data_IF_437498323033
#
_entry.id   IF_437498323033
#
_cell.length_a   1.000
_cell.length_b   1.000
_cell.length_c   1.000
_cell.angle_alpha   90.00
_cell.angle_beta   90.00
_cell.angle_gamma   90.00
#
_symmetry.space_group_name_H-M   'P 1'
#
loop_
_entity.id
_entity.type
_entity.pdbx_description
1 polymer ?
#
# COMPACT_ATOMS: atom_id res chain seq x y z
N UNK A 1 -12.25 23.10 -7.88
CA UNK A 1 -10.99 22.09 -7.99
C UNK A 1 -11.63 20.49 -8.25
N UNK A 2 -11.41 19.68 -9.25
CA UNK A 2 -11.69 18.72 -9.43
C UNK A 2 -10.84 17.70 -8.28
N UNK A 3 -11.96 16.53 -7.84
CA UNK A 3 -10.87 15.17 -7.08
C UNK A 3 -9.64 14.92 -8.14
N UNK A 4 -8.49 14.62 -7.33
CA UNK A 4 -6.96 14.30 -8.02
C UNK A 4 -7.56 12.39 -8.23
N UNK A 5 -8.43 12.15 -7.37
CA UNK A 5 -8.35 10.55 -7.80
C UNK A 5 -8.82 9.86 -9.31
N UNK A 6 -7.52 9.49 -10.03
CA UNK A 6 -7.48 9.06 -11.25
C UNK A 6 -7.76 7.63 -11.45
N UNK A 7 -7.51 6.43 -10.46
CA UNK A 7 -7.74 5.17 -10.42
C UNK A 7 -8.21 4.86 -8.70
N UNK A 8 -8.79 4.08 -8.77
CA UNK A 8 -9.45 2.79 -7.77
C UNK A 8 -8.99 1.70 -8.31
N UNK A 9 -8.26 0.96 -7.57
CA UNK A 9 -7.99 -0.50 -8.00
C UNK A 9 -8.07 -1.17 -6.53
N UNK A 10 -9.52 -2.66 -6.45
CA UNK A 10 -9.34 -3.62 -5.78
C UNK A 10 -8.67 -4.43 -5.44
N UNK A 11 -8.30 -5.41 -4.33
CA UNK A 11 -7.19 -6.34 -4.87
C UNK A 11 -7.29 -7.17 -3.59
N UNK A 12 -7.53 -8.83 -3.61
CA UNK A 12 -8.00 -9.43 -2.43
C UNK A 12 -6.56 -10.31 -2.29
N UNK A 13 -6.54 -10.07 -0.73
CA UNK A 13 -4.85 -11.47 -0.15
C UNK A 13 -5.40 -11.90 0.56
N UNK A 14 -4.87 -13.24 1.12
CA UNK A 14 -4.83 -14.41 1.90
C UNK A 14 -3.66 -14.37 2.51
N UNK A 15 -3.93 -14.02 4.02
CA UNK A 15 -2.89 -14.73 4.88
C UNK A 15 -2.70 -15.54 6.08
N UNK A 16 -1.94 -15.88 5.94
CA UNK A 16 -1.49 -17.22 7.10
C UNK A 16 -1.98 -16.58 8.49
N UNK A 17 -2.42 -17.30 9.70
CA UNK A 17 -2.25 -16.71 11.14
C UNK A 17 -0.88 -17.10 11.49
N UNK A 18 -0.08 -15.80 11.49
CA UNK A 18 1.68 -15.92 12.11
C UNK A 18 1.55 -16.18 13.35
N UNK A 19 2.01 -17.52 13.93
CA UNK A 19 2.20 -17.73 15.53
C UNK A 19 3.38 -17.73 15.97
N UNK A 20 4.56 -17.05 15.16
CA UNK A 20 6.21 -16.99 14.77
C UNK A 20 6.57 -15.40 14.35
N UNK A 21 6.24 -14.11 14.74
CA UNK A 21 6.25 -13.02 14.41
C UNK A 21 7.48 -12.46 14.38
N UNK A 22 8.73 -13.01 14.41
CA UNK A 22 9.70 -12.19 14.35
C UNK A 22 10.37 -11.16 13.76
N UNK A 23 9.70 -10.32 12.80
CA UNK A 23 10.02 -9.65 11.34
C UNK A 23 8.71 -8.93 11.14
N UNK A 24 8.73 -7.93 10.54
CA UNK A 24 7.63 -7.18 9.75
C UNK A 24 8.18 -8.26 8.40
N UNK A 25 6.74 -8.81 7.92
CA UNK A 25 6.34 -9.84 6.41
C UNK A 25 6.14 -8.32 5.70
N UNK A 26 6.84 -8.68 4.35
CA UNK A 26 6.47 -7.84 3.30
C UNK A 26 5.45 -8.63 2.33
N UNK A 27 3.98 -7.74 2.16
CA UNK A 27 2.80 -8.76 1.31
C UNK A 27 2.01 -7.71 0.48
N UNK A 28 2.43 -6.50 -0.17
CA UNK A 28 2.23 -5.89 -0.93
C UNK A 28 2.72 -4.42 -1.63
N UNK A 29 3.67 -4.78 -2.61
CA UNK A 29 3.91 -4.00 -3.17
C UNK A 29 3.68 -2.93 -4.46
N UNK A 30 3.31 -1.38 -4.05
CA UNK A 30 2.92 -0.74 -4.38
C UNK A 30 3.65 -0.22 -6.11
N UNK A 31 4.03 -0.26 -7.05
CA UNK A 31 4.61 -0.10 -8.26
C UNK A 31 4.08 0.70 -8.37
N UNK A 32 5.02 2.39 -8.42
CA UNK A 32 4.67 3.18 -9.07
C UNK A 32 5.17 3.38 -10.38
N UNK A 33 3.93 3.84 -11.50
CA UNK A 33 4.77 3.94 -13.16
C UNK A 33 4.81 5.74 -13.13
N UNK A 34 5.98 5.71 -13.22
CA UNK A 34 6.05 7.45 -13.97
C UNK A 34 6.70 7.07 -15.20
N UNK A 35 5.79 8.32 -16.16
CA UNK A 35 6.02 8.15 -17.43
C UNK A 35 7.40 8.54 -17.63
N UNK A 36 8.08 7.89 -18.64
CA UNK A 36 10.00 8.03 -18.97
C UNK A 36 10.13 9.38 -19.46
N UNK A 37 9.03 9.67 -20.02
CA UNK A 37 9.28 11.24 -20.95
C UNK A 37 7.63 12.04 -20.34
N UNK A 38 7.29 12.57 -19.20
CA UNK A 38 7.38 13.94 -18.93
C UNK A 38 7.41 15.05 -18.95
N UNK A 39 6.79 16.15 -20.16
CA UNK A 39 7.78 17.45 -19.99
C UNK A 39 7.56 18.27 -18.67
N UNK A 40 8.09 18.16 -17.58
CA UNK A 40 8.16 18.66 -16.56
C UNK A 40 8.74 18.01 -14.87
N UNK A 41 9.07 18.49 -13.94
CA UNK A 41 9.85 17.91 -12.85
C UNK A 41 8.79 16.70 -12.34
N UNK A 42 9.40 15.61 -12.47
CA UNK A 42 9.17 13.81 -11.86
C UNK A 42 8.73 14.03 -10.53
N UNK A 43 7.50 14.04 -10.66
CA UNK A 43 6.48 13.75 -9.27
C UNK A 43 6.95 13.34 -8.45
N UNK A 44 6.96 13.55 -6.98
CA UNK A 44 7.21 12.73 -5.81
C UNK A 44 6.19 12.05 -5.80
N UNK A 45 6.46 10.68 -4.84
CA UNK A 45 5.18 9.94 -4.77
C UNK A 45 5.16 9.72 -3.27
N UNK A 46 4.09 9.49 -2.68
CA UNK A 46 3.54 9.65 -1.61
C UNK A 46 3.11 8.52 -0.89
N UNK A 47 3.08 7.56 -0.35
CA UNK A 47 2.00 6.68 -0.07
C UNK A 47 1.90 6.48 1.57
N UNK A 48 0.25 6.43 1.82
CA UNK A 48 -0.26 6.52 3.02
C UNK A 48 -1.28 5.16 3.18
N UNK A 49 -1.13 5.02 4.35
CA UNK A 49 -2.94 4.13 4.65
C UNK A 49 -3.48 4.77 5.66
N UNK A 50 -4.64 4.84 5.00
CA UNK A 50 -5.48 6.26 5.23
C UNK A 50 -6.81 5.45 6.32
N UNK A 51 -6.84 3.97 5.41
CA UNK A 51 -8.19 3.36 6.06
C UNK A 51 -8.15 2.15 6.46
N UNK A 52 -8.79 1.30 7.51
CA UNK A 52 -8.72 -0.30 7.68
C UNK A 52 -7.44 -0.80 8.33
N UNK A 53 -6.28 -0.24 8.98
CA UNK A 53 -5.38 -0.49 9.52
C UNK A 53 -5.35 -0.82 11.35
N UNK A 54 -6.44 -1.94 11.23
CA UNK A 54 -7.20 -2.53 12.40
C UNK A 54 -5.84 -2.44 12.96
N UNK A 55 -5.76 -1.96 14.35
CA UNK A 55 -5.21 -2.28 15.93
C UNK A 55 -3.13 -1.67 15.31
N UNK A 56 -3.09 -1.02 14.29
CA UNK A 56 -1.96 -0.22 13.59
C UNK A 56 -0.75 -1.81 13.17
N UNK A 57 -1.36 -2.75 12.32
CA UNK A 57 -0.78 -4.25 12.20
C UNK A 57 0.05 -4.19 10.59
N UNK A 58 -0.26 -2.96 10.20
CA UNK A 58 0.75 -2.88 9.09
C UNK A 58 1.11 -1.57 9.00
N UNK A 59 2.46 -1.31 7.92
CA UNK A 59 2.49 0.12 7.55
C UNK A 59 3.09 0.00 6.24
N UNK A 60 3.76 0.91 5.56
CA UNK A 60 3.57 1.26 4.27
C UNK A 60 5.60 1.86 4.72
N UNK A 61 6.06 1.43 3.24
CA UNK A 61 7.55 1.84 3.20
C UNK A 61 7.57 2.45 1.88
N UNK A 62 8.74 3.95 1.46
CA UNK A 62 8.61 4.28 0.18
C UNK A 62 10.67 3.22 0.19
N UNK A 63 10.97 2.87 -1.15
CA UNK A 63 11.81 2.06 -1.32
C UNK A 63 11.81 2.86 -2.97
N UNK A 64 13.50 2.35 -3.15
CA UNK A 64 14.11 2.23 -4.58
C UNK A 64 13.92 1.02 -4.88
N UNK A 65 13.93 0.42 -5.97
CA UNK A 65 14.12 -1.05 -6.57
C UNK A 65 13.99 -0.91 -7.74
N UNK A 66 15.08 -0.98 -8.63
CA UNK A 66 15.55 -1.20 -10.21
C UNK A 66 15.62 0.29 -10.49
N UNK A 67 15.48 1.16 -10.04
CA UNK A 67 15.21 2.65 -10.05
C UNK A 67 13.81 2.95 -10.16
N UNK A 68 12.90 1.83 -9.55
CA UNK A 68 11.36 2.41 -9.19
C UNK A 68 10.70 2.90 -8.20
N UNK A 69 10.14 3.75 -7.64
CA UNK A 69 9.88 3.76 -6.37
C UNK A 69 8.37 3.58 -6.32
N UNK A 70 8.97 1.92 -5.01
CA UNK A 70 7.53 1.26 -4.60
C UNK A 70 7.29 1.47 -3.01
N UNK A 71 5.87 1.32 -2.51
CA UNK A 71 5.15 1.30 -1.53
C UNK A 71 5.27 0.24 -0.85
N UNK A 72 5.89 -0.39 -0.74
CA UNK A 72 6.36 -1.74 0.77
C UNK A 72 5.22 -1.76 1.25
N UNK A 73 3.68 -2.13 1.42
CA UNK A 73 3.23 -2.62 2.85
C UNK A 73 3.81 -3.83 3.53
N UNK A 74 4.16 -3.88 4.66
CA UNK A 74 4.15 -5.08 5.73
C UNK A 74 2.90 -5.21 6.78
N UNK A 75 2.88 -6.19 7.18
CA UNK A 75 2.48 -6.74 8.28
C UNK A 75 3.23 -6.30 9.61
N UNK A 76 3.18 -5.41 10.46
CA UNK A 76 4.29 -5.21 11.60
C UNK A 76 3.95 -5.89 12.23
N UNK A 77 3.09 -6.61 12.82
CA UNK A 77 2.18 -7.32 14.28
C UNK A 77 1.36 -8.85 13.95
N UNK A 78 1.44 -9.87 14.53
CA UNK A 78 1.18 -11.04 14.16
C UNK A 78 -0.42 -10.21 14.16
N UNK A 79 -1.34 -11.00 13.37
CA UNK A 79 -2.85 -11.14 13.27
C UNK A 79 -3.05 -12.60 13.52
N UNK A 80 -3.57 -12.87 14.21
CA UNK A 80 -4.44 -14.40 14.43
C UNK A 80 -6.10 -14.08 13.91
N UNK A 81 -6.00 -14.92 12.64
CA UNK A 81 -7.42 -15.54 12.45
C UNK A 81 -8.39 -15.84 13.05
N UNK A 82 -10.01 -16.18 12.91
CA UNK A 82 -10.01 -15.72 11.58
C UNK A 82 -10.30 -14.31 11.69
N UNK A 83 -9.92 -13.25 10.22
CA UNK A 83 -9.85 -11.80 10.59
C UNK A 83 -10.10 -11.62 9.16
N UNK A 84 -10.91 -10.27 8.68
CA UNK A 84 -11.35 -9.60 7.58
C UNK A 84 -10.81 -8.67 7.37
N UNK A 85 -10.03 -7.49 6.97
CA UNK A 85 -10.42 -5.94 6.96
C UNK A 85 -10.01 -5.14 5.44
N UNK A 86 -10.74 -4.02 5.16
CA UNK A 86 -10.12 -3.42 3.87
C UNK A 86 -8.98 -2.17 4.15
N UNK A 87 -7.99 -2.69 3.91
CA UNK A 87 -6.68 -1.70 3.68
C UNK A 87 -7.10 -0.88 2.50
N UNK A 88 -7.33 0.73 3.00
CA UNK A 88 -7.18 1.36 1.96
C UNK A 88 -6.00 2.50 1.65
N UNK A 89 -4.98 2.02 0.70
CA UNK A 89 -4.11 2.51 0.44
C UNK A 89 -3.91 3.82 -0.34
N UNK A 90 -3.37 4.78 -0.50
CA UNK A 90 -3.40 5.89 -1.54
C UNK A 90 -1.61 6.19 -2.18
N UNK A 91 -1.82 5.88 -2.73
CA UNK A 91 -0.49 6.77 -3.52
C UNK A 91 -0.72 7.88 -4.44
N UNK A 92 -0.07 8.61 -3.59
CA UNK A 92 0.21 10.35 -4.55
C UNK A 92 1.01 11.05 -4.97
N UNK A 93 0.76 11.74 -6.23
CA UNK A 93 1.94 12.08 -7.13
C UNK A 93 1.82 13.64 -6.76
N UNK A 94 2.93 14.26 -6.25
CA UNK A 94 2.91 15.39 -5.57
C UNK A 94 3.64 16.10 -7.03
N UNK A 95 3.51 17.39 -7.57
CA UNK A 95 3.93 17.91 -8.06
C UNK A 95 4.11 19.21 -7.44
N UNK A 96 4.87 20.29 -7.58
CA UNK A 96 5.44 21.54 -6.89
C UNK A 96 4.49 21.23 -5.86
N UNK A 97 4.14 20.29 -4.72
CA UNK A 97 3.45 20.64 -3.57
C UNK A 97 2.39 20.15 -3.88
N UNK A 98 2.00 20.29 -4.84
CA UNK A 98 0.13 19.64 -4.88
C UNK A 98 -0.07 18.27 -5.12
N UNK A 99 -1.10 17.83 -5.03
CA UNK A 99 -1.43 16.02 -5.51
C UNK A 99 -2.05 16.74 -6.98
N UNK A 100 -1.28 16.33 -7.79
CA UNK A 100 -1.59 16.31 -9.12
C UNK A 100 -2.57 14.60 -9.19
N UNK A 101 -2.24 13.80 -9.19
CA UNK A 101 -2.79 12.69 -8.95
C UNK A 101 -3.04 11.45 -7.44
N UNK A 102 -4.17 10.99 -7.81
CA UNK A 102 -4.08 10.21 -6.73
C UNK A 102 -4.76 8.29 -7.00
N UNK A 103 -4.14 7.57 -7.26
CA UNK A 103 -4.43 6.13 -7.33
C UNK A 103 -4.50 5.43 -5.85
N UNK A 104 -5.75 5.03 -5.53
CA UNK A 104 -6.62 4.47 -3.99
C UNK A 104 -6.60 2.51 -4.45
N UNK A 105 -6.08 2.29 -3.52
CA UNK A 105 -5.70 1.26 -3.87
C UNK A 105 -6.49 0.44 -2.51
N UNK A 106 -7.77 -0.61 -2.82
CA UNK A 106 -8.28 -1.08 -1.76
C UNK A 106 -7.98 -2.78 -1.45
N UNK A 107 -6.93 -2.84 -0.63
CA UNK A 107 -7.10 -4.24 0.06
C UNK A 107 -7.92 -5.16 0.68
N UNK A 108 -8.71 -5.67 0.38
CA UNK A 108 -9.34 -7.11 1.07
C UNK A 108 -8.29 -7.77 1.53
N UNK A 109 -7.98 -8.16 2.90
CA UNK A 109 -7.14 -8.89 3.35
C UNK A 109 -8.11 -10.14 4.38
N UNK A 110 -7.69 -10.93 3.92
CA UNK A 110 -8.35 -12.50 5.07
C UNK A 110 -7.29 -13.13 5.60
N UNK A 111 -7.49 -13.19 6.73
CA UNK A 111 -6.37 -13.98 7.84
C UNK A 111 -7.01 -15.12 8.00
N UNK A 112 -6.53 -16.37 7.59
CA UNK A 112 -7.26 -17.59 7.82
C UNK A 112 -6.76 -17.98 9.37
N UNK A 113 -7.75 -18.64 9.83
CA UNK A 113 -8.02 -19.16 11.43
C UNK A 113 -6.64 -20.54 11.44
N UNK A 114 -5.81 -21.11 10.43
CA UNK A 114 -5.24 -21.55 10.20
C UNK A 114 -3.84 -21.09 10.00
N UNK A 115 -3.01 -22.06 9.96
CA UNK A 115 -1.06 -21.83 10.11
C UNK A 115 -1.14 -22.58 8.66
N UNK A 116 -0.46 -22.38 7.60
CA UNK A 116 -0.13 -23.29 6.49
C UNK A 116 1.34 -22.82 6.11
#
# INVERSE_FOLDING_TARGET
MTDPVHTISHTVISLPTFREFSRPEEIIFLRAITPAYSPGPQPDIIFHITEGNLRESFDIQKRYVDGMIVGVVRQVKPIVGPFHAVLKLEMNYVVGGVVSHRNIVNVNIFVSEFWF
#
